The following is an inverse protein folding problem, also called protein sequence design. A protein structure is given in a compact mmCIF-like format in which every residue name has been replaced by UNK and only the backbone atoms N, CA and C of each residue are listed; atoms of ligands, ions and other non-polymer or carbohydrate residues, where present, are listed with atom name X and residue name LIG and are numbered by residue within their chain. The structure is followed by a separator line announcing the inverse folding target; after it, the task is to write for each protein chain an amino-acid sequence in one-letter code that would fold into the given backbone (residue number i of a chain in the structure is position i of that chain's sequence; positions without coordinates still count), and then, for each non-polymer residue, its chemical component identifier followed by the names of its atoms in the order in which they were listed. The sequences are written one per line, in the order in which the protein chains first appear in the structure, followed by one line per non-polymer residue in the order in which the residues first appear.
data_IF_882540966512
#
_entry.id   IF_882540966512
#
_cell.length_a   1.000
_cell.length_b   1.000
_cell.length_c   1.000
_cell.angle_alpha   90.00
_cell.angle_beta   90.00
_cell.angle_gamma   90.00
#
_symmetry.space_group_name_H-M   'P 1'
#
loop_
_entity.id
_entity.type
_entity.pdbx_description
1 polymer ?
#
# COMPACT_ATOMS: atom_id res chain seq x y z
N UNK A 1 70.64 29.65 -23.88
CA UNK A 1 70.84 28.22 -23.57
C UNK A 1 69.30 27.79 -22.43
N UNK A 2 69.16 26.72 -22.29
CA UNK A 2 67.44 26.45 -21.37
C UNK A 2 68.31 26.58 -20.10
N UNK A 3 66.73 26.40 -19.01
CA UNK A 3 66.51 25.86 -17.72
C UNK A 3 65.52 26.44 -17.02
N UNK A 4 64.41 26.28 -17.03
CA UNK A 4 63.91 25.49 -15.66
C UNK A 4 63.68 26.29 -14.68
N UNK A 5 62.44 26.73 -14.47
CA UNK A 5 61.50 26.79 -13.40
C UNK A 5 61.76 26.04 -11.69
N UNK A 6 61.41 26.79 -10.79
CA UNK A 6 60.79 26.48 -9.57
C UNK A 6 59.34 27.36 -9.44
N UNK A 7 58.66 26.37 -8.66
CA UNK A 7 57.07 27.00 -8.45
C UNK A 7 57.34 26.71 -6.91
N UNK A 8 56.65 28.00 -5.93
CA UNK A 8 55.91 27.73 -4.73
C UNK A 8 55.64 28.26 -4.34
N UNK A 9 53.96 28.09 -4.04
CA UNK A 9 52.74 28.46 -2.99
C UNK A 9 52.77 29.99 -2.83
N UNK A 10 51.19 30.63 -3.21
CA UNK A 10 50.16 30.98 -2.04
C UNK A 10 49.13 31.55 -2.69
N UNK A 11 48.18 30.69 -3.22
CA UNK A 11 46.88 30.77 -3.48
C UNK A 11 46.29 30.46 -2.14
N UNK A 12 45.86 31.14 -1.54
CA UNK A 12 45.08 30.93 -0.63
C UNK A 12 43.56 30.99 -1.29
N UNK A 13 42.74 29.88 -1.28
CA UNK A 13 41.54 29.22 -1.83
C UNK A 13 40.58 30.06 -1.08
N UNK A 14 39.56 30.87 -1.45
CA UNK A 14 38.48 31.33 -1.50
C UNK A 14 37.51 29.80 -2.06
N UNK A 15 37.52 29.04 -1.25
CA UNK A 15 36.74 27.84 -1.65
C UNK A 15 35.33 28.60 -0.76
N UNK A 16 34.49 28.87 -1.31
CA UNK A 16 33.11 29.50 -0.39
C UNK A 16 32.31 28.04 -0.17
N UNK A 17 32.11 27.69 1.33
CA UNK A 17 31.40 26.42 1.28
C UNK A 17 30.17 26.87 -0.24
N UNK A 18 30.09 25.52 -0.55
CA UNK A 18 29.14 25.40 -1.65
C UNK A 18 27.71 24.57 -0.86
N UNK A 19 27.41 25.18 0.29
CA UNK A 19 25.46 25.16 -0.10
C UNK A 19 24.83 23.79 0.40
N UNK A 20 25.07 22.88 0.92
CA UNK A 20 24.20 21.39 1.30
C UNK A 20 23.53 21.83 2.23
N UNK A 21 22.57 23.54 2.20
CA UNK A 21 21.49 23.65 2.82
C UNK A 21 20.80 23.96 2.43
N UNK A 22 20.45 23.79 0.59
CA UNK A 22 19.41 24.06 -0.33
C UNK A 22 18.41 23.15 -0.03
N UNK A 23 18.67 21.57 -0.40
CA UNK A 23 18.08 20.63 -0.47
C UNK A 23 17.01 20.09 0.45
N UNK A 24 17.99 20.04 1.73
CA UNK A 24 17.01 19.53 2.59
C UNK A 24 15.92 21.23 3.31
N UNK A 25 16.19 22.29 2.76
CA UNK A 25 15.14 22.90 3.36
C UNK A 25 14.26 23.14 2.41
N UNK A 26 14.85 22.89 0.61
CA UNK A 26 13.02 22.79 -0.57
C UNK A 26 12.46 21.89 0.25
N UNK A 27 13.12 20.52 0.52
CA UNK A 27 12.38 19.03 1.39
C UNK A 27 11.20 19.35 2.11
N UNK A 28 11.90 20.09 3.45
CA UNK A 28 11.00 20.68 3.94
C UNK A 28 9.52 21.51 4.20
N UNK A 29 10.21 22.48 2.63
CA UNK A 29 9.33 23.23 2.79
C UNK A 29 7.90 22.57 1.72
N UNK A 30 8.69 21.98 1.16
CA UNK A 30 7.27 20.98 -0.10
C UNK A 30 6.40 20.24 0.79
N UNK A 31 7.28 19.72 1.99
CA UNK A 31 6.31 18.66 2.94
C UNK A 31 6.00 19.30 3.90
N UNK A 32 5.90 20.62 3.81
CA UNK A 32 4.89 21.37 5.04
C UNK A 32 3.95 22.22 3.85
N UNK A 33 4.12 22.73 3.23
CA UNK A 33 2.95 22.86 1.66
C UNK A 33 1.95 21.58 1.71
N UNK A 34 2.31 20.59 1.53
CA UNK A 34 1.49 19.31 1.51
C UNK A 34 0.74 18.71 2.64
N UNK A 35 1.32 18.70 3.63
CA UNK A 35 0.79 18.66 4.96
C UNK A 35 -0.29 19.91 4.87
N UNK A 36 0.27 21.16 4.77
CA UNK A 36 -1.19 22.04 4.69
C UNK A 36 -2.23 21.99 3.85
N UNK A 37 -1.89 21.39 2.70
CA UNK A 37 -3.11 20.93 1.71
C UNK A 37 -3.88 20.09 2.42
N UNK A 38 -3.34 19.07 2.77
CA UNK A 38 -4.18 18.17 3.51
C UNK A 38 -4.55 18.51 4.07
N UNK A 39 -4.06 19.11 5.47
CA UNK A 39 -5.20 19.35 6.11
C UNK A 39 -6.18 20.20 5.55
N UNK A 40 -6.14 21.48 4.37
CA UNK A 40 -7.20 22.06 4.26
C UNK A 40 -8.20 21.39 3.37
N UNK A 41 -7.88 20.24 2.81
CA UNK A 41 -8.95 19.46 2.42
C UNK A 41 -9.55 18.62 2.97
N UNK A 42 -9.42 18.06 4.17
CA UNK A 42 -9.99 17.56 5.55
C UNK A 42 -11.31 18.68 5.60
N UNK A 43 -11.19 20.16 5.49
CA UNK A 43 -11.89 20.73 6.34
C UNK A 43 -13.37 21.27 5.22
N UNK A 44 -12.75 21.15 3.72
CA UNK A 44 -13.39 21.45 2.91
C UNK A 44 -14.61 21.02 2.16
N UNK A 45 -15.80 21.95 2.12
CA UNK A 45 -16.91 21.15 1.99
C UNK A 45 -17.19 20.71 0.41
N UNK A 46 -17.65 19.98 -0.07
CA UNK A 46 -18.21 19.78 -1.61
C UNK A 46 -19.74 19.31 -1.34
N UNK A 47 -20.29 20.29 -2.33
CA UNK A 47 -21.66 19.92 -2.40
C UNK A 47 -22.13 18.35 -2.57
N UNK A 48 -22.87 17.86 -1.79
CA UNK A 48 -23.42 16.20 -1.76
C UNK A 48 -22.23 15.53 -1.56
N UNK A 49 -21.35 15.64 -1.05
CA UNK A 49 -20.39 14.61 -0.48
C UNK A 49 -19.85 15.01 0.72
N UNK A 50 -18.92 13.75 1.42
CA UNK A 50 -18.22 13.80 3.01
C UNK A 50 -16.91 13.22 2.59
N UNK A 51 -16.10 14.04 3.30
CA UNK A 51 -14.49 13.65 3.15
C UNK A 51 -14.69 12.44 3.76
N UNK A 52 -13.91 11.95 3.09
CA UNK A 52 -13.71 10.18 3.78
C UNK A 52 -11.58 10.35 4.23
N UNK A 53 -11.02 10.24 3.11
CA UNK A 53 -9.42 9.75 3.62
C UNK A 53 -9.01 11.18 2.44
N UNK A 54 -7.59 11.49 2.47
CA UNK A 54 -6.65 12.16 1.48
C UNK A 54 -4.89 11.60 2.09
N UNK A 55 -4.14 11.40 0.57
CA UNK A 55 -2.84 11.07 0.58
C UNK A 55 -2.78 11.96 -0.63
N UNK A 56 -1.31 11.96 -0.61
CA UNK A 56 -0.39 12.02 -1.34
C UNK A 56 -0.01 11.02 -2.57
N UNK A 57 0.28 11.83 -3.79
CA UNK A 57 0.87 10.26 -4.69
C UNK A 57 1.76 11.59 -5.78
N UNK A 58 2.80 10.70 -6.55
CA UNK A 58 3.77 11.50 -7.65
C UNK A 58 3.22 11.14 -8.54
N UNK A 59 2.18 11.46 -8.62
CA UNK A 59 1.30 10.66 -10.35
C UNK A 59 2.36 11.12 -11.44
N UNK A 60 2.38 12.28 -11.50
CA UNK A 60 2.93 12.84 -12.97
C UNK A 60 4.77 12.91 -12.75
N UNK A 61 4.98 12.69 -11.60
CA UNK A 61 6.70 12.44 -11.07
C UNK A 61 6.97 14.01 -11.01
N UNK A 62 6.42 14.69 -10.96
CA UNK A 62 7.01 16.20 -10.59
C UNK A 62 7.25 16.23 -9.06
N UNK A 63 7.99 17.26 -8.76
CA UNK A 63 8.71 17.33 -7.37
C UNK A 63 8.12 17.64 -5.98
N UNK A 64 6.31 18.34 -6.93
CA UNK A 64 5.27 18.65 -5.36
C UNK A 64 4.60 17.62 -5.92
N UNK A 65 3.87 16.74 -4.94
CA UNK A 65 3.49 15.26 -5.61
C UNK A 65 1.65 15.99 -5.24
N UNK A 66 0.71 15.05 -6.44
CA UNK A 66 -0.24 15.53 -6.20
C UNK A 66 -1.33 14.95 -4.62
N UNK A 67 -2.34 15.57 -4.44
CA UNK A 67 -3.01 15.47 -2.79
C UNK A 67 -4.10 14.65 -3.56
N UNK A 68 -4.68 13.22 -3.56
CA UNK A 68 -6.13 12.92 -3.75
C UNK A 68 -6.76 12.67 -2.22
N UNK A 69 -7.84 13.07 -2.65
CA UNK A 69 -9.03 13.38 -1.81
C UNK A 69 -10.37 12.28 -2.35
N UNK A 70 -10.95 11.18 -1.48
CA UNK A 70 -11.46 10.41 -1.42
C UNK A 70 -12.70 10.91 -0.88
N UNK A 71 -13.96 11.16 -1.26
CA UNK A 71 -15.23 11.65 -1.07
C UNK A 71 -16.39 10.58 -1.42
N UNK A 72 -17.55 10.86 -0.19
CA UNK A 72 -18.76 10.01 -0.86
C UNK A 72 -19.97 10.48 -0.70
N UNK A 73 -21.12 10.69 -0.77
CA UNK A 73 -22.36 11.02 -0.99
C UNK A 73 -23.39 9.42 -0.62
N UNK A 74 -24.56 10.55 0.22
CA UNK A 74 -25.82 9.37 0.00
C UNK A 74 -26.96 9.09 -0.76
N UNK A 75 -27.57 8.54 -0.88
CA UNK A 75 -28.61 7.96 -1.77
C UNK A 75 -30.26 9.85 -0.65
N UNK A 76 -30.61 10.36 -1.43
CA UNK A 76 -31.79 11.17 -1.22
C UNK A 76 -32.60 10.57 -0.06
N UNK A 77 -32.48 10.94 1.42
CA UNK A 77 -33.40 10.31 2.03
C UNK A 77 -32.72 9.27 3.09
N UNK A 78 -31.74 8.40 2.80
CA UNK A 78 -31.10 7.34 3.08
C UNK A 78 -29.84 7.81 3.93
N UNK A 79 -29.20 6.74 5.11
CA UNK A 79 -27.75 6.89 4.97
C UNK A 79 -26.79 5.69 4.26
N UNK A 80 -27.14 5.39 3.13
CA UNK A 80 -26.73 4.34 1.80
C UNK A 80 -26.02 5.35 1.02
N UNK A 81 -24.55 4.72 1.24
CA UNK A 81 -23.31 5.70 0.61
C UNK A 81 -23.67 5.03 -1.51
N UNK A 82 -24.52 5.84 -1.83
CA UNK A 82 -24.96 5.75 -3.52
C UNK A 82 -23.74 6.32 -4.36
N UNK A 83 -22.72 7.23 -3.95
CA UNK A 83 -21.86 7.83 -4.67
C UNK A 83 -20.46 8.04 -4.29
N UNK A 84 -19.48 8.08 -5.17
CA UNK A 84 -18.04 8.39 -4.42
C UNK A 84 -17.72 9.17 -5.21
N UNK A 85 -16.37 10.25 -5.17
CA UNK A 85 -15.53 11.15 -5.90
C UNK A 85 -14.14 10.72 -5.61
N UNK A 86 -13.48 10.65 -6.31
CA UNK A 86 -11.86 11.10 -5.73
C UNK A 86 -11.19 12.23 -6.90
N UNK A 87 -11.13 13.20 -6.05
CA UNK A 87 -10.58 13.96 -6.81
C UNK A 87 -8.79 13.87 -6.60
N UNK A 88 -8.18 14.60 -7.68
CA UNK A 88 -6.47 14.68 -7.63
C UNK A 88 -6.40 16.55 -7.82
N UNK A 89 -5.87 17.10 -6.86
CA UNK A 89 -4.54 18.52 -6.92
C UNK A 89 -3.77 18.29 -7.31
N UNK A 90 -3.60 19.18 -7.75
CA UNK A 90 -1.69 19.33 -8.20
C UNK A 90 -1.59 21.29 -7.88
N UNK A 91 -0.12 21.15 -7.33
CA UNK A 91 0.08 22.60 -7.42
C UNK A 91 0.61 22.88 -8.33
N UNK A 92 -0.01 24.33 -8.94
CA UNK A 92 0.80 25.29 -9.96
C UNK A 92 1.98 26.21 -8.70
N UNK A 93 3.02 25.94 -9.40
CA UNK A 93 4.44 26.89 -8.63
C UNK A 93 4.12 28.77 -9.10
N UNK A 94 3.55 28.56 -10.71
CA UNK A 94 3.21 30.00 -10.89
C UNK A 94 2.87 31.42 -10.21
N UNK A 95 1.29 29.96 -9.98
CA UNK A 95 0.40 31.21 -9.38
C UNK A 95 0.83 30.68 -8.11
N UNK A 96 0.96 29.35 -7.36
CA UNK A 96 1.19 29.06 -5.67
C UNK A 96 -0.33 28.58 -5.50
N UNK A 97 -1.23 28.16 -6.16
CA UNK A 97 -2.28 27.71 -5.77
C UNK A 97 -2.53 25.99 -6.31
N UNK A 98 -2.98 25.66 -5.44
CA UNK A 98 -3.57 24.37 -5.40
C UNK A 98 -5.27 24.11 -6.83
N UNK A 99 -4.79 23.78 -7.91
CA UNK A 99 -6.01 23.35 -8.16
C UNK A 99 -6.52 21.75 -8.62
N UNK A 100 -7.94 21.25 -9.14
CA UNK A 100 -8.27 19.98 -9.57
C UNK A 100 -8.13 19.69 -10.47
N UNK A 101 -7.01 18.50 -11.11
CA UNK A 101 -6.68 18.50 -12.57
C UNK A 101 -7.23 17.17 -12.73
N UNK A 102 -7.68 16.02 -12.07
CA UNK A 102 -8.59 15.24 -12.28
C UNK A 102 -10.00 15.06 -11.64
N UNK A 103 -11.17 14.65 -11.92
CA UNK A 103 -12.09 13.98 -10.68
C UNK A 103 -12.64 12.55 -11.89
N UNK A 104 -12.41 11.85 -10.60
CA UNK A 104 -13.65 10.75 -11.06
C UNK A 104 -14.52 10.01 -10.14
N UNK A 105 -15.86 10.34 -10.99
CA UNK A 105 -17.02 10.11 -9.81
C UNK A 105 -17.56 8.47 -10.19
N UNK A 106 -18.01 7.94 -9.36
CA UNK A 106 -18.77 6.67 -9.89
C UNK A 106 -20.07 6.79 -9.05
N UNK A 107 -21.04 6.06 -9.49
CA UNK A 107 -22.24 6.16 -8.89
C UNK A 107 -23.24 5.06 -9.18
N UNK A 108 -23.91 4.69 -8.14
CA UNK A 108 -24.89 3.36 -8.87
C UNK A 108 -24.10 1.74 -8.96
N UNK A 109 -23.14 2.09 -8.17
CA UNK A 109 -21.98 0.48 -8.49
C UNK A 109 -22.77 -0.61 -7.65
N UNK A 110 -22.82 -1.80 -7.42
CA UNK A 110 -23.56 -2.71 -7.12
C UNK A 110 -22.70 -2.89 -5.15
N UNK A 111 -21.41 -2.35 -5.18
CA UNK A 111 -21.00 -2.54 -3.73
C UNK A 111 -21.45 -1.23 -2.68
N UNK A 112 -22.49 -0.66 -2.64
CA UNK A 112 -22.86 0.54 -2.47
C UNK A 112 -23.03 1.09 -0.83
N UNK A 113 -22.24 0.85 -0.07
CA UNK A 113 -22.57 1.12 1.27
C UNK A 113 -21.21 1.54 2.16
N UNK A 114 -20.01 1.70 1.35
CA UNK A 114 -18.66 2.15 1.41
C UNK A 114 -18.10 3.06 0.86
N UNK A 115 -17.18 4.00 1.15
CA UNK A 115 -16.27 5.12 0.51
C UNK A 115 -15.29 3.88 0.11
N UNK A 116 -15.32 4.94 -1.30
CA UNK A 116 -13.66 4.44 -2.14
C UNK A 116 -12.56 4.53 -0.64
N UNK A 117 -11.56 3.80 -0.34
CA UNK A 117 -10.69 3.97 0.19
C UNK A 117 -9.00 3.71 -0.46
N UNK A 118 -8.50 4.64 -0.01
CA UNK A 118 -6.98 4.69 -0.43
C UNK A 118 -6.08 3.84 0.44
N UNK A 119 -5.37 2.52 -0.42
CA UNK A 119 -5.09 1.12 0.03
C UNK A 119 -3.74 1.58 0.08
N UNK A 120 -2.86 1.90 -0.92
CA UNK A 120 -1.57 2.05 -1.19
C UNK A 120 -1.60 2.59 -2.58
N UNK A 121 0.22 2.94 -2.41
CA UNK A 121 0.56 4.20 -3.32
C UNK A 121 1.94 3.39 -3.59
N UNK A 122 2.81 3.67 -4.76
CA UNK A 122 4.16 3.13 -4.82
C UNK A 122 4.26 3.18 -6.56
N UNK A 123 5.45 2.69 -6.54
CA UNK A 123 5.89 2.55 -7.92
C UNK A 123 6.35 1.13 -9.01
N UNK A 124 5.17 1.21 -9.54
CA UNK A 124 4.66 0.30 -10.47
C UNK A 124 5.40 0.41 -12.04
N UNK A 125 5.81 1.41 -12.73
CA UNK A 125 5.66 1.71 -14.32
C UNK A 125 7.60 2.00 -14.01
N UNK A 126 7.40 2.92 -13.31
CA UNK A 126 9.01 3.64 -13.82
C UNK A 126 9.71 4.35 -12.00
N UNK A 127 11.05 4.51 -11.77
CA UNK A 127 11.60 4.97 -10.88
C UNK A 127 10.86 6.94 -10.35
N UNK A 128 10.24 7.33 -11.02
CA UNK A 128 9.80 9.17 -10.78
C UNK A 128 8.13 9.05 -10.71
N UNK A 129 7.46 8.05 -11.03
CA UNK A 129 5.56 8.00 -10.94
C UNK A 129 5.52 7.01 -10.12
N UNK A 130 4.24 7.31 -9.57
CA UNK A 130 3.70 6.80 -8.24
C UNK A 130 2.30 6.13 -9.14
N UNK A 131 2.20 5.36 -8.30
CA UNK A 131 0.52 3.93 -8.90
C UNK A 131 -0.38 4.60 -7.37
N UNK A 132 -1.17 4.37 -7.52
CA UNK A 132 -2.64 4.62 -6.23
C UNK A 132 -3.44 3.53 -6.86
N UNK A 133 -3.26 2.36 -5.45
CA UNK A 133 -4.47 1.35 -5.27
C UNK A 133 -5.21 2.29 -4.52
N UNK A 134 -6.79 2.24 -4.86
CA UNK A 134 -8.35 2.84 -4.34
C UNK A 134 -8.48 1.39 -4.56
N UNK A 135 -10.00 1.55 -3.66
CA UNK A 135 -11.24 0.09 -3.86
C UNK A 135 -11.46 0.33 -2.96
N UNK A 136 -12.85 -0.26 -2.99
CA UNK A 136 -14.31 -0.55 -1.87
C UNK A 136 -13.57 -1.61 -1.46
N UNK A 137 -13.83 -1.25 -0.03
CA UNK A 137 -14.17 -2.58 1.14
C UNK A 137 -14.85 -2.81 1.59
N UNK A 138 -15.41 -4.05 1.49
CA UNK A 138 -16.90 -4.47 1.77
C UNK A 138 -17.33 -5.79 2.21
N UNK A 139 -18.41 -5.89 2.79
CA UNK A 139 -18.19 -7.58 3.33
C UNK A 139 -18.12 -7.40 4.87
N UNK A 140 -17.95 -8.77 5.37
CA UNK A 140 -17.45 -9.53 6.71
C UNK A 140 -16.30 -9.86 6.64
N UNK A 141 -16.07 -10.15 5.52
CA UNK A 141 -14.68 -10.33 4.95
C UNK A 141 -13.58 -9.28 4.38
N UNK A 142 -13.99 -8.42 4.64
CA UNK A 142 -13.52 -6.95 3.89
C UNK A 142 -12.70 -7.16 2.59
N UNK A 143 -13.46 -7.68 1.35
CA UNK A 143 -13.60 -7.72 0.16
C UNK A 143 -12.64 -6.64 -0.32
N UNK A 144 -11.91 -6.79 -1.63
CA UNK A 144 -11.74 -5.19 -1.60
C UNK A 144 -12.12 -5.59 -3.84
N UNK A 145 -12.33 -4.71 -3.93
CA UNK A 145 -12.41 -3.92 -4.99
C UNK A 145 -11.93 -3.37 -5.75
N UNK A 146 -10.28 -3.43 -6.13
CA UNK A 146 -9.31 -2.54 -6.58
C UNK A 146 -9.84 -1.43 -7.91
N UNK A 147 -9.05 -0.43 -8.38
CA UNK A 147 -8.93 0.36 -9.08
C UNK A 147 -7.58 0.84 -8.97
N UNK A 148 -6.40 1.08 -9.97
CA UNK A 148 -5.29 1.52 -9.62
C UNK A 148 -5.04 2.62 -11.00
N UNK A 149 -5.00 3.64 -10.10
CA UNK A 149 -4.83 5.14 -10.84
C UNK A 149 -3.64 5.05 -10.78
N UNK A 150 -2.62 6.03 -12.42
CA UNK A 150 -1.67 6.46 -12.76
C UNK A 150 -1.49 7.24 -13.51
N UNK A 151 -0.37 7.53 -13.99
CA UNK A 151 0.07 8.05 -14.93
C UNK A 151 0.89 7.11 -16.38
N UNK A 152 0.94 6.86 -17.17
CA UNK A 152 2.01 6.34 -18.13
C UNK A 152 2.76 7.48 -18.58
N UNK A 153 2.23 8.46 -18.98
CA UNK A 153 2.83 10.02 -19.89
C UNK A 153 3.74 11.21 -18.68
N UNK A 154 2.96 10.98 -18.01
CA UNK A 154 2.82 12.55 -16.83
C UNK A 154 2.40 13.28 -16.84
N UNK A 155 1.32 13.06 -17.67
CA UNK A 155 0.47 13.64 -18.01
C UNK A 155 -0.99 13.88 -17.50
N UNK A 156 -1.37 12.62 -18.46
CA UNK A 156 -3.22 12.03 -18.03
C UNK A 156 -2.97 10.86 -16.69
N UNK A 157 -3.89 11.33 -16.13
CA UNK A 157 -4.15 10.22 -14.64
C UNK A 157 -5.36 9.35 -15.25
N UNK A 158 -5.27 8.66 -15.04
CA UNK A 158 -6.39 7.54 -15.61
C UNK A 158 -5.87 6.08 -14.75
N UNK A 159 -7.35 5.68 -14.77
CA UNK A 159 -7.19 3.71 -14.68
C UNK A 159 -6.50 3.48 -15.18
N UNK A 160 -5.58 2.35 -14.16
CA UNK A 160 -4.82 1.63 -15.21
C UNK A 160 -4.94 0.13 -15.18
N UNK A 161 -5.54 -0.06 -13.95
CA UNK A 161 -6.02 -1.52 -13.65
C UNK A 161 -7.53 -1.01 -13.49
N UNK A 162 -8.83 -2.09 -13.89
CA UNK A 162 -9.87 -2.07 -13.02
C UNK A 162 -10.64 -3.84 -13.26
N UNK A 163 -10.62 -4.12 -11.83
CA UNK A 163 -10.88 -5.70 -12.17
C UNK A 163 -12.41 -5.78 -12.22
N UNK A 164 -13.36 -4.89 -12.51
CA UNK A 164 -14.71 -4.88 -12.67
C UNK A 164 -15.43 -4.73 -11.29
N UNK A 165 -16.35 -6.10 -11.60
CA UNK A 165 -16.86 -6.52 -10.25
C UNK A 165 -16.48 -7.83 -9.27
N UNK A 166 -14.76 -8.45 -9.82
CA UNK A 166 -14.27 -9.26 -9.36
C UNK A 166 -13.53 -8.60 -7.92
N UNK A 167 -14.13 -8.72 -6.95
CA UNK A 167 -13.52 -8.78 -5.33
C UNK A 167 -12.65 -9.67 -4.78
N UNK A 168 -11.40 -8.95 -4.47
CA UNK A 168 -10.62 -10.05 -3.53
C UNK A 168 -11.25 -10.36 -2.10
N UNK A 169 -11.70 -11.30 -1.94
CA UNK A 169 -11.85 -11.91 -0.31
C UNK A 169 -10.87 -11.90 0.22
N UNK A 170 -10.72 -10.98 1.65
CA UNK A 170 -9.86 -10.73 3.05
C UNK A 170 -8.98 -9.86 1.89
N UNK A 171 -9.12 -9.19 1.38
CA UNK A 171 -8.43 -8.26 0.13
C UNK A 171 -7.52 -7.34 0.51
N UNK A 172 -6.21 -6.98 0.51
CA UNK A 172 -5.24 -5.59 0.28
C UNK A 172 -4.52 -5.89 -1.01
N UNK A 173 -4.15 -5.20 -1.03
CA UNK A 173 -3.08 -4.61 -1.89
C UNK A 173 -1.72 -3.68 -1.39
N UNK A 174 -0.74 -4.82 -2.03
CA UNK A 174 0.43 -4.25 -1.43
C UNK A 174 1.61 -3.95 -3.07
N UNK A 175 1.98 -3.06 -3.24
CA UNK A 175 3.27 -2.54 -3.97
C UNK A 175 4.90 -2.57 -3.50
N UNK A 176 5.30 -3.56 -4.36
CA UNK A 176 6.72 -3.72 -3.73
C UNK A 176 7.61 -3.98 -5.45
N UNK A 177 9.20 -3.85 -5.21
CA UNK A 177 9.75 -3.74 -6.49
C UNK A 177 9.01 -4.12 -7.63
N UNK A 178 8.10 -2.90 -8.22
CA UNK A 178 7.90 -2.70 -8.94
C UNK A 178 6.77 -4.00 -9.52
N UNK A 179 6.14 -4.06 -8.82
CA UNK A 179 4.93 -5.21 -8.97
C UNK A 179 4.16 -4.81 -7.61
N UNK A 180 2.84 -5.19 -8.45
CA UNK A 180 1.44 -5.27 -7.60
C UNK A 180 1.02 -6.01 -7.22
N UNK A 181 1.06 -6.84 -5.55
CA UNK A 181 0.19 -7.98 -5.11
C UNK A 181 -1.02 -7.53 -4.91
N UNK A 182 -2.33 -8.36 -5.34
CA UNK A 182 -3.06 -8.17 -4.29
C UNK A 182 -3.30 -9.49 -3.08
N UNK A 183 -2.97 -9.55 -2.32
CA UNK A 183 -3.21 -10.61 -0.97
C UNK A 183 -4.26 -10.57 -0.34
N UNK A 184 -4.29 -11.77 0.08
CA UNK A 184 -5.67 -12.15 1.67
C UNK A 184 -4.35 -12.45 2.32
N UNK A 185 -5.31 -12.19 4.00
CA UNK A 185 -5.07 -12.88 4.79
C UNK A 185 -3.23 -12.61 4.95
N UNK A 186 -2.99 -11.48 5.45
CA UNK A 186 -1.36 -10.87 5.69
C UNK A 186 -0.61 -11.02 4.19
N UNK A 187 0.13 -12.07 4.19
CA UNK A 187 0.99 -12.14 2.89
C UNK A 187 0.56 -13.10 1.51
N UNK A 188 -0.55 -13.45 1.79
CA UNK A 188 -1.06 -14.55 0.82
C UNK A 188 -1.28 -13.60 -0.88
N UNK A 189 -0.40 -14.33 -1.74
CA UNK A 189 -1.06 -13.62 -2.84
C UNK A 189 -1.71 -14.62 -3.45
N UNK A 190 -2.88 -13.48 -4.03
CA UNK A 190 -4.08 -13.86 -4.79
C UNK A 190 -3.28 -13.48 -6.41
N UNK A 191 -3.14 -13.02 -6.61
CA UNK A 191 -2.71 -11.75 -7.89
C UNK A 191 -1.84 -11.17 -7.70
N UNK A 192 -0.77 -11.21 -8.69
CA UNK A 192 0.29 -10.51 -8.99
C UNK A 192 0.58 -9.72 -10.48
N UNK A 193 0.52 -8.48 -10.41
CA UNK A 193 0.42 -7.91 -11.67
C UNK A 193 2.16 -7.31 -11.90
N UNK A 194 2.70 -7.17 -13.08
CA UNK A 194 3.83 -6.67 -13.73
C UNK A 194 3.66 -6.04 -14.93
N UNK A 195 4.40 -4.16 -14.87
CA UNK A 195 4.16 -3.46 -15.66
C UNK A 195 5.31 -4.42 -17.20
N UNK A 196 5.34 -4.48 -18.21
CA UNK A 196 6.32 -5.38 -19.28
C UNK A 196 5.30 -4.87 -20.55
N UNK A 197 6.04 -4.01 -21.54
CA UNK A 197 5.76 -4.05 -22.48
C UNK A 197 4.72 -3.15 -22.86
N UNK A 198 4.64 -1.95 -22.46
CA UNK A 198 3.57 -0.93 -22.47
C UNK A 198 2.28 -1.26 -21.64
N UNK A 199 2.08 -2.35 -20.96
CA UNK A 199 0.78 -2.89 -19.88
C UNK A 199 1.20 -3.77 -18.72
N UNK A 200 -0.01 -3.47 -18.10
CA UNK A 200 -0.06 -4.82 -16.83
C UNK A 200 -0.49 -6.10 -16.91
N UNK A 201 0.77 -7.31 -16.92
CA UNK A 201 0.45 -8.44 -17.33
C UNK A 201 -0.17 -9.51 -15.88
N UNK A 202 -1.01 -9.33 -15.49
CA UNK A 202 -1.35 -10.09 -14.60
C UNK A 202 -1.02 -11.69 -15.07
N UNK A 203 -0.81 -12.53 -13.63
CA UNK A 203 -0.59 -13.79 -12.88
C UNK A 203 -0.86 -14.12 -11.78
N UNK A 204 -1.63 -15.53 -11.81
CA UNK A 204 -1.94 -16.26 -10.24
C UNK A 204 -0.44 -16.12 -9.35
N UNK A 205 -0.38 -15.54 -8.00
CA UNK A 205 0.31 -15.52 -6.97
C UNK A 205 0.91 -17.46 -6.92
N UNK A 206 1.84 -17.11 -6.15
CA UNK A 206 2.86 -18.40 -5.64
C UNK A 206 3.35 -18.27 -4.42
N UNK A 207 3.76 -19.47 -3.80
CA UNK A 207 4.36 -19.44 -2.79
C UNK A 207 5.86 -18.46 -2.35
N UNK A 208 6.13 -18.65 -3.93
CA UNK A 208 7.68 -17.53 -3.49
C UNK A 208 6.99 -16.19 -3.96
N UNK A 209 5.93 -15.74 -4.20
CA UNK A 209 5.45 -14.38 -4.23
C UNK A 209 5.14 -13.88 -2.64
N UNK A 210 4.28 -15.13 -2.22
CA UNK A 210 4.34 -15.07 -0.69
C UNK A 210 5.34 -14.78 0.49
N UNK A 211 6.41 -15.26 0.27
CA UNK A 211 7.89 -15.43 0.55
C UNK A 211 8.77 -13.88 0.74
N UNK A 212 7.89 -13.33 -0.73
CA UNK A 212 8.81 -11.97 -1.23
C UNK A 212 7.78 -11.35 -0.30
N UNK A 213 6.54 -10.97 -0.54
CA UNK A 213 6.06 -10.64 0.65
C UNK A 213 6.56 -9.95 1.96
N UNK A 214 6.56 -11.33 2.24
CA UNK A 214 7.05 -11.29 3.69
C UNK A 214 8.32 -11.19 4.50
N UNK A 215 9.27 -10.83 3.26
CA UNK A 215 10.29 -9.85 3.56
C UNK A 215 11.12 -10.47 4.45
N UNK A 216 11.44 -12.20 4.74
CA UNK A 216 12.31 -12.67 5.39
C UNK A 216 11.46 -12.27 7.08
N UNK A 217 10.45 -12.49 6.76
CA UNK A 217 9.75 -12.67 8.14
C UNK A 217 10.42 -13.93 8.62
N UNK A 218 10.57 -13.57 10.14
CA UNK A 218 11.64 -14.72 10.86
C UNK A 218 10.60 -15.89 11.38
N UNK A 219 9.56 -15.39 11.55
CA UNK A 219 8.28 -16.68 11.37
C UNK A 219 7.30 -16.85 10.83
N UNK A 220 7.40 -18.02 10.35
CA UNK A 220 6.36 -18.26 9.19
C UNK A 220 4.86 -19.35 9.76
N UNK A 221 4.07 -19.21 9.44
CA UNK A 221 2.63 -20.14 9.71
C UNK A 221 2.61 -20.64 8.35
N UNK A 222 2.52 -21.98 7.75
CA UNK A 222 2.52 -22.32 6.55
C UNK A 222 1.60 -23.10 5.81
N UNK A 223 0.93 -22.87 4.83
CA UNK A 223 -0.32 -24.01 3.99
C UNK A 223 0.56 -24.75 2.89
N UNK A 224 -0.25 -25.93 3.47
CA UNK A 224 -0.15 -26.62 2.17
C UNK A 224 -1.03 -27.53 1.88
N UNK A 225 -0.95 -28.30 0.70
CA UNK A 225 -1.80 -29.52 0.21
C UNK A 225 -1.57 -30.89 0.66
N UNK A 226 -2.07 -31.80 1.35
CA UNK A 226 -1.55 -32.76 1.75
C UNK A 226 -2.72 -33.54 1.61
N UNK A 227 -2.45 -34.91 0.24
CA UNK A 227 -3.64 -35.55 -0.33
C UNK A 227 -5.20 -34.99 -0.90
N UNK A 228 -4.63 -33.73 -1.38
CA UNK A 228 -5.95 -32.85 -1.80
C UNK A 228 -6.62 -31.85 -1.12
N UNK A 229 -6.06 -31.99 0.61
CA UNK A 229 -6.51 -31.19 1.88
C UNK A 229 -5.83 -30.15 1.97
N UNK A 230 -6.39 -29.13 1.99
CA UNK A 230 -5.80 -27.83 2.65
C UNK A 230 -5.32 -28.48 4.69
N UNK A 231 -3.95 -27.51 4.87
CA UNK A 231 -3.70 -27.82 6.21
C UNK A 231 -3.03 -26.99 6.90
N UNK A 232 -2.91 -27.02 7.89
CA UNK A 232 -1.76 -25.88 8.06
C UNK A 232 -0.86 -26.07 9.25
N UNK A 233 0.19 -26.27 8.43
CA UNK A 233 1.24 -26.44 8.58
C UNK A 233 2.10 -25.46 9.49
N UNK A 234 2.20 -25.38 11.10
CA UNK A 234 2.85 -24.57 11.74
C UNK A 234 3.01 -25.35 13.28
N UNK A 235 4.05 -24.76 14.09
CA UNK A 235 3.87 -25.25 15.56
C UNK A 235 2.78 -24.64 16.37
N UNK A 236 2.05 -25.13 16.98
CA UNK A 236 0.55 -24.63 17.82
C UNK A 236 1.11 -23.71 19.03
N UNK A 237 2.58 -23.58 19.44
CA UNK A 237 3.22 -22.20 19.87
C UNK A 237 4.42 -21.75 19.02
N UNK A 238 4.68 -20.45 19.13
CA UNK A 238 5.74 -19.76 18.68
C UNK A 238 5.90 -18.41 19.47
N UNK A 239 7.31 -18.73 19.77
CA UNK A 239 7.97 -17.94 20.14
C UNK A 239 8.84 -16.43 19.74
N UNK A 240 8.29 -15.11 19.56
CA UNK A 240 8.62 -14.11 19.09
C UNK A 240 9.67 -13.02 20.44
N UNK A 241 10.79 -12.38 19.65
CA UNK A 241 11.36 -11.34 20.56
C UNK A 241 10.88 -10.18 20.03
N UNK A 242 10.72 -8.81 20.85
CA UNK A 242 9.89 -7.68 20.01
C UNK A 242 11.26 -7.31 18.88
N UNK A 243 10.52 -6.72 18.04
CA UNK A 243 11.09 -6.87 16.28
C UNK A 243 10.61 -7.83 15.39
N UNK A 244 10.81 -8.93 16.23
CA UNK A 244 10.20 -10.27 15.18
C UNK A 244 9.28 -9.92 14.54
N UNK A 245 8.83 -10.83 13.06
CA UNK A 245 7.96 -10.49 12.60
C UNK A 245 7.46 -12.16 12.20
N UNK A 246 6.37 -12.39 12.10
CA UNK A 246 5.26 -13.40 11.52
C UNK A 246 4.74 -13.10 10.42
N UNK A 247 4.73 -14.12 9.11
CA UNK A 247 4.05 -14.30 8.21
C UNK A 247 3.06 -15.46 7.89
N UNK A 248 2.17 -15.14 7.01
CA UNK A 248 1.51 -17.18 6.32
C UNK A 248 1.94 -16.94 5.16
N UNK A 249 2.31 -18.23 4.33
CA UNK A 249 2.89 -18.18 3.49
C UNK A 249 2.45 -19.87 2.78
N UNK A 250 2.61 -20.33 1.62
CA UNK A 250 2.48 -21.32 0.90
C UNK A 250 3.64 -21.90 1.29
N UNK A 251 3.75 -23.31 1.71
CA UNK A 251 5.04 -24.19 1.64
C UNK A 251 5.93 -24.61 1.04
N UNK A 252 5.41 -24.60 0.11
CA UNK A 252 5.54 -25.23 -1.54
C UNK A 252 5.63 -23.56 -2.17
N UNK A 253 6.88 -22.92 -2.56
CA UNK A 253 7.58 -22.13 -3.36
C UNK A 253 6.58 -21.84 -5.10
N UNK A 254 6.55 -23.02 -5.54
CA UNK A 254 5.45 -22.92 -6.62
C UNK A 254 4.35 -23.51 -6.87
N UNK A 255 3.71 -23.61 -5.50
CA UNK A 255 2.15 -24.07 -5.23
C UNK A 255 1.53 -22.19 -5.52
N UNK A 256 0.61 -22.80 -6.68
CA UNK A 256 -0.61 -21.58 -6.99
C UNK A 256 -2.10 -21.54 -5.95
N UNK A 257 -2.25 -22.55 -5.41
CA UNK A 257 -3.41 -23.29 -4.54
C UNK A 257 -3.98 -21.92 -4.30
N UNK A 258 -5.40 -22.23 -4.11
CA UNK A 258 -6.20 -21.05 -3.36
C UNK A 258 -6.34 -21.61 -2.34
N UNK A 259 -6.22 -21.05 -0.93
CA UNK A 259 -6.95 -21.23 0.34
C UNK A 259 -7.45 -20.14 1.02
N UNK A 260 -8.72 -20.69 1.54
CA UNK A 260 -9.64 -20.02 1.91
C UNK A 260 -9.03 -19.59 3.72
N UNK A 261 -8.15 -18.27 3.92
CA UNK A 261 -7.88 -18.90 5.43
C UNK A 261 -8.64 -17.22 5.83
N UNK A 262 -9.27 -17.93 7.10
CA UNK A 262 -10.11 -16.90 7.67
C UNK A 262 -9.29 -16.86 9.24
N UNK A 263 -9.14 -15.54 9.77
CA UNK A 263 -8.78 -15.52 11.53
C UNK A 263 -9.66 -14.84 12.23
N UNK A 264 -10.28 -15.37 13.30
CA UNK A 264 -11.36 -15.16 14.10
C UNK A 264 -10.82 -14.39 15.41
N UNK A 265 -9.37 -14.09 16.00
CA UNK A 265 -9.58 -13.36 16.71
C UNK A 265 -8.32 -12.33 16.69
N UNK A 266 -8.08 -11.13 17.63
CA UNK A 266 -8.37 -10.29 17.89
C UNK A 266 -6.73 -9.00 18.28
N UNK A 267 -5.97 -9.80 17.46
CA UNK A 267 -4.99 -8.93 17.11
C UNK A 267 -4.60 -7.81 16.41
N UNK A 268 -5.47 -7.36 15.35
CA UNK A 268 -5.95 -6.17 14.96
C UNK A 268 -5.90 -4.72 15.43
N UNK A 269 -6.03 -4.79 17.31
CA UNK A 269 -6.26 -3.47 17.29
C UNK A 269 -5.50 -2.94 18.68
N UNK A 270 -5.34 -4.47 19.21
CA UNK A 270 -4.14 -4.21 20.24
C UNK A 270 -3.54 -5.40 20.72
N UNK A 271 -2.52 -5.14 21.09
CA UNK A 271 -1.55 -6.32 21.69
C UNK A 271 -0.43 -6.54 21.37
N UNK A 272 0.50 -7.46 21.44
CA UNK A 272 2.07 -7.51 20.98
C UNK A 272 2.04 -7.76 19.74
N UNK A 273 1.50 -8.19 18.81
CA UNK A 273 1.46 -8.12 17.62
C UNK A 273 0.75 -7.01 16.52
N UNK A 274 1.50 -6.03 15.90
CA UNK A 274 0.75 -5.13 14.61
C UNK A 274 1.10 -6.11 13.27
N UNK A 275 -0.49 -5.76 12.56
CA UNK A 275 0.08 -5.63 11.26
C UNK A 275 0.73 -4.68 10.11
N UNK A 276 2.11 -5.18 9.91
CA UNK A 276 2.68 -4.46 9.03
C UNK A 276 2.67 -4.35 7.57
N UNK A 277 1.75 -4.04 6.71
CA UNK A 277 2.29 -4.02 5.10
C UNK A 277 2.15 -6.03 4.88
N UNK A 278 1.33 -7.18 5.36
CA UNK A 278 1.35 -7.93 4.96
C UNK A 278 2.49 -8.78 6.00
N UNK A 279 2.82 -8.27 7.25
CA UNK A 279 3.41 -9.38 8.35
C UNK A 279 3.03 -9.02 9.77
N UNK A 280 2.82 -9.30 10.36
CA UNK A 280 2.93 -9.38 12.06
C UNK A 280 3.72 -8.96 12.39
N UNK A 281 4.34 -7.90 12.97
CA UNK A 281 5.71 -7.07 13.74
C UNK A 281 5.04 -7.39 15.03
N UNK A 282 5.99 -8.17 16.08
CA UNK A 282 5.86 -8.10 16.91
C UNK A 282 6.52 -7.00 18.21
N UNK A 283 5.66 -5.97 18.52
CA UNK A 283 5.72 -4.51 19.22
C UNK A 283 6.28 -4.47 20.52
N UNK A 284 5.63 -5.15 21.28
CA UNK A 284 5.92 -5.25 22.98
C UNK A 284 5.33 -6.71 23.08
N UNK A 285 6.28 -7.20 24.42
CA UNK A 285 6.01 -8.65 25.21
C UNK A 285 4.72 -8.72 25.07
N UNK A 286 4.31 -9.73 25.55
CA UNK A 286 2.97 -10.41 25.82
C UNK A 286 2.36 -11.76 24.91
N UNK A 287 1.59 -12.17 25.39
CA UNK A 287 0.79 -13.69 24.61
C UNK A 287 -0.72 -12.89 23.64
N UNK A 288 -0.52 -13.47 22.83
CA UNK A 288 -1.83 -13.34 21.74
C UNK A 288 -2.23 -14.79 21.31
N UNK A 289 -3.34 -15.32 20.62
CA UNK A 289 -3.59 -16.53 20.26
C UNK A 289 -4.05 -15.82 18.91
N UNK A 290 -3.85 -16.79 17.94
CA UNK A 290 -3.90 -16.50 16.19
C UNK A 290 -4.94 -18.17 16.17
N UNK A 291 -6.38 -17.56 15.86
CA UNK A 291 -7.08 -18.62 15.26
C UNK A 291 -7.59 -18.56 14.22
N UNK A 292 -7.25 -19.46 13.36
CA UNK A 292 -7.01 -20.01 11.94
C UNK A 292 -8.33 -20.85 11.67
N UNK A 293 -9.03 -20.39 10.88
CA UNK A 293 -9.84 -21.30 9.91
C UNK A 293 -9.28 -21.24 8.60
N UNK A 294 -9.15 -22.69 7.57
CA UNK A 294 -8.97 -22.92 6.75
C UNK A 294 -9.68 -23.74 5.67
N UNK A 295 -10.69 -23.49 4.54
CA UNK A 295 -11.08 -24.00 3.99
C UNK A 295 -12.79 -24.13 4.62
N UNK A 296 -13.29 -23.13 5.46
CA UNK A 296 -14.70 -23.82 6.32
C UNK A 296 -14.24 -24.13 7.49
N UNK A 297 -13.17 -25.25 7.55
CA UNK A 297 -13.18 -26.14 8.95
C UNK A 297 -12.26 -25.30 9.85
N UNK A 298 -12.71 -25.43 10.85
CA UNK A 298 -11.84 -24.64 12.45
C UNK A 298 -11.00 -25.53 12.15
N UNK A 299 -9.44 -25.31 11.99
CA UNK A 299 -8.54 -25.88 11.78
C UNK A 299 -7.04 -25.85 12.53
N UNK A 300 -6.93 -24.84 13.27
CA UNK A 300 -5.67 -24.57 14.17
C UNK A 300 -5.79 -23.41 15.07
N UNK A 301 -5.51 -23.14 16.32
CA UNK A 301 -5.23 -22.60 17.06
C UNK A 301 -3.24 -22.05 16.96
N UNK A 302 -2.66 -21.35 17.00
CA UNK A 302 -1.57 -20.82 16.95
C UNK A 302 -1.17 -20.01 18.32
N UNK A 303 -0.45 -20.35 19.32
CA UNK A 303 0.20 -19.51 20.58
C UNK A 303 1.39 -18.46 20.41
N UNK A 304 1.23 -17.52 20.15
CA UNK A 304 2.21 -16.83 20.14
C UNK A 304 2.55 -15.81 21.58
N UNK A 305 4.14 -16.07 22.09
CA UNK A 305 4.61 -15.54 22.96
C UNK A 305 5.69 -15.13 23.15
N UNK A 306 5.24 -13.29 22.86
CA UNK A 306 6.28 -12.67 22.58
C UNK A 306 7.10 -11.93 23.45
N UNK A 307 8.37 -12.24 23.49
CA UNK A 307 9.39 -11.79 25.05
C UNK A 307 10.08 -10.62 24.42
N UNK A 308 10.97 -9.96 25.24
CA UNK A 308 12.09 -8.95 25.24
C UNK A 308 13.15 -9.32 24.12
#
# INVERSE_FOLDING_TARGET
MKKVLLAILLLFSLVTPLQEHSEASAASSVQTMVNKQLAAVKQRKIPGYVFHQADFVYFTGKSVPEIVVSSYGYEKGTTLIDKSLLQVYQYNPSTKKWSIINSFASSYQIYNYRPLSIITKGKLIDNKKEQMVVGYVWGSRFDLTPIVYGSTDGKKIKPLITTGENSFQDGNAIIKNKQLYFVSSLAFVKDKYVYKSGKFVRSQGTGADDLAIASGAKHSITVEKIKGKSVISAKSSITMKVGDTLSIVRKNKTDKSFYDLRFWNSFWKQGPLKNQSGVLKAVSPGKVTIDMQLDYNFNKTVYVNVVK
#
